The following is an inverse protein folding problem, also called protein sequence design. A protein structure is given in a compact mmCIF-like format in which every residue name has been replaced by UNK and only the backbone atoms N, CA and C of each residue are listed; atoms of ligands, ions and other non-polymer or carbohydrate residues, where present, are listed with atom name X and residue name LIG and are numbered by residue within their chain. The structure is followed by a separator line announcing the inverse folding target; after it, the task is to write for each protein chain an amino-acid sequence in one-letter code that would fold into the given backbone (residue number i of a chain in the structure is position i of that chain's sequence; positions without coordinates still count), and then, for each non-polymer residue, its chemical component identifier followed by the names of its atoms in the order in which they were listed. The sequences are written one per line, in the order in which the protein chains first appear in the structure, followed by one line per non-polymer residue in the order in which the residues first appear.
data_IF_017880670432
#
_entry.id   IF_017880670432
#
_cell.length_a   1.000
_cell.length_b   1.000
_cell.length_c   1.000
_cell.angle_alpha   90.00
_cell.angle_beta   90.00
_cell.angle_gamma   90.00
#
_symmetry.space_group_name_H-M   'P 1'
#
loop_
_entity.id
_entity.type
_entity.pdbx_description
1 polymer ?
#
# COMPACT_ATOMS: atom_id res chain seq x y z
N UNK A 1 -7.17 -19.69 -7.04
CA UNK A 1 -6.18 -19.46 -7.05
C UNK A 1 -5.81 -18.40 -8.44
N UNK A 2 -6.63 -17.47 -8.27
CA UNK A 2 -6.67 -16.72 -9.88
C UNK A 2 -5.68 -14.87 -9.03
N UNK A 3 -5.25 -14.94 -8.10
CA UNK A 3 -4.27 -13.89 -7.77
C UNK A 3 -3.36 -14.34 -6.83
N UNK A 4 -2.08 -13.19 -7.48
CA UNK A 4 -0.69 -13.77 -7.49
C UNK A 4 -0.15 -12.50 -6.98
N UNK A 5 1.05 -12.61 -6.40
CA UNK A 5 1.70 -11.08 -6.13
C UNK A 5 2.88 -11.12 -7.21
N UNK A 6 2.92 -10.27 -7.78
CA UNK A 6 3.63 -9.73 -8.71
C UNK A 6 5.39 -9.11 -8.25
N UNK A 7 4.70 -8.31 -7.62
CA UNK A 7 6.19 -7.44 -6.63
C UNK A 7 6.10 -7.67 -5.10
N UNK A 8 7.43 -7.41 -4.19
CA UNK A 8 7.07 -6.92 -3.12
C UNK A 8 7.93 -6.29 -2.20
N UNK A 9 7.77 -5.52 -1.43
CA UNK A 9 8.40 -4.28 -0.88
C UNK A 9 8.60 -3.97 0.29
N UNK A 10 10.00 -3.97 1.29
CA UNK A 10 10.12 -3.55 2.71
C UNK A 10 9.52 -1.39 2.80
N UNK A 11 8.87 -1.44 3.19
CA UNK A 11 8.07 -0.02 3.32
C UNK A 11 7.48 0.36 4.83
N UNK A 12 7.14 1.44 5.33
CA UNK A 12 6.35 2.03 6.38
C UNK A 12 4.86 2.49 5.42
N UNK A 13 4.25 2.08 6.23
CA UNK A 13 2.82 2.43 5.16
C UNK A 13 2.18 3.86 6.11
N UNK A 14 1.93 5.07 5.15
CA UNK A 14 1.42 6.09 6.21
C UNK A 14 -0.38 6.75 5.22
N UNK A 15 -0.89 7.34 5.67
CA UNK A 15 -2.00 7.91 5.57
C UNK A 15 -2.10 9.13 5.51
N UNK A 16 -2.68 10.16 4.55
CA UNK A 16 -2.36 11.40 5.01
C UNK A 16 -3.68 11.79 5.44
N UNK A 17 -3.51 12.48 6.60
CA UNK A 17 -4.49 13.03 7.32
C UNK A 17 -4.91 14.59 6.95
N UNK A 18 -5.83 14.31 6.30
CA UNK A 18 -6.20 15.83 5.59
C UNK A 18 -6.93 17.49 6.87
N UNK A 19 -7.10 17.01 7.76
CA UNK A 19 -7.79 17.66 8.73
C UNK A 19 -6.33 17.97 9.48
N UNK A 20 -5.14 17.69 9.55
CA UNK A 20 -3.89 17.91 10.63
C UNK A 20 -3.01 18.52 9.76
N UNK A 21 -3.56 18.02 8.33
CA UNK A 21 -2.06 18.24 7.18
C UNK A 21 -1.08 17.63 7.19
N UNK A 22 -0.96 16.32 7.82
CA UNK A 22 -0.01 15.26 8.50
C UNK A 22 0.21 14.15 7.52
N UNK A 23 1.02 13.07 7.68
CA UNK A 23 0.90 12.20 7.51
C UNK A 23 1.13 11.18 8.86
N UNK A 24 0.55 10.24 8.82
CA UNK A 24 0.30 9.30 10.29
C UNK A 24 0.64 7.32 9.64
N UNK A 25 1.03 6.82 10.58
CA UNK A 25 1.45 5.26 10.69
C UNK A 25 -0.19 4.87 10.19
N UNK A 26 -0.11 3.75 9.35
CA UNK A 26 -1.51 3.10 8.77
C UNK A 26 -1.54 1.70 10.10
N UNK A 27 -2.69 1.73 10.29
CA UNK A 27 -2.81 0.99 11.00
C UNK A 27 -2.22 1.20 12.74
N UNK A 28 -2.03 2.45 13.40
CA UNK A 28 -2.59 3.59 14.45
C UNK A 28 -0.97 3.05 15.20
N UNK A 29 0.03 2.45 14.45
CA UNK A 29 1.27 2.77 14.86
C UNK A 29 2.44 2.67 14.10
N UNK A 30 3.54 3.34 14.24
CA UNK A 30 4.86 2.69 13.27
C UNK A 30 5.73 1.53 13.48
N UNK A 31 5.61 1.38 11.92
CA UNK A 31 7.07 0.11 12.19
C UNK A 31 6.77 -0.34 10.26
N UNK A 32 8.03 -1.07 9.91
CA UNK A 32 7.59 -1.47 8.53
C UNK A 32 6.98 -2.58 8.45
N UNK A 33 6.33 -3.04 7.07
CA UNK A 33 5.35 -3.50 6.79
C UNK A 33 6.12 -4.35 5.28
N UNK A 34 5.46 -5.52 4.97
CA UNK A 34 5.92 -6.10 3.88
C UNK A 34 4.41 -5.56 2.65
N UNK A 35 4.76 -5.34 2.10
CA UNK A 35 3.64 -4.66 0.67
C UNK A 35 4.28 -5.38 -0.30
N UNK A 36 2.89 -6.03 -1.25
CA UNK A 36 2.60 -6.35 -2.16
C UNK A 36 1.77 -5.82 -2.99
N UNK A 37 2.13 -6.30 -4.18
CA UNK A 37 1.43 -5.70 -5.40
C UNK A 37 0.72 -6.78 -5.82
N UNK A 38 -0.80 -7.36 -5.75
CA UNK A 38 -1.37 -8.25 -5.83
C UNK A 38 -1.73 -7.90 -7.67
N UNK A 39 -2.01 -9.08 -8.18
CA UNK A 39 -2.56 -9.12 -9.21
C UNK A 39 -3.99 -10.40 -9.69
N UNK A 40 -4.82 -9.96 -9.92
CA UNK A 40 -5.98 -10.83 -9.82
C UNK A 40 -6.13 -11.55 -11.31
N UNK A 41 -5.59 -12.53 -11.93
CA UNK A 41 -5.50 -12.78 -13.35
C UNK A 41 -7.24 -12.70 -14.13
N UNK A 42 -8.01 -13.14 -13.03
CA UNK A 42 -9.62 -13.58 -13.84
C UNK A 42 -10.14 -12.58 -14.46
N UNK A 43 -10.01 -11.43 -14.04
CA UNK A 43 -10.88 -10.32 -13.90
C UNK A 43 -9.74 -8.87 -14.17
N UNK A 44 -8.38 -9.06 -14.23
CA UNK A 44 -7.29 -8.56 -14.30
C UNK A 44 -7.20 -6.77 -13.51
N UNK A 45 -8.05 -7.44 -11.99
CA UNK A 45 -7.67 -6.65 -11.16
C UNK A 45 -6.06 -6.00 -10.46
N UNK A 46 -5.97 -5.18 -9.85
CA UNK A 46 -4.62 -4.92 -8.77
C UNK A 46 -5.10 -4.87 -7.92
N UNK A 47 -4.29 -4.73 -7.11
CA UNK A 47 -4.45 -4.30 -5.63
C UNK A 47 -3.06 -4.36 -4.83
N UNK A 48 -3.12 -2.86 -3.99
CA UNK A 48 -1.91 -3.10 -2.69
C UNK A 48 -2.16 -4.15 -1.64
N UNK A 49 -1.71 -4.79 -0.90
CA UNK A 49 -2.09 -5.64 0.38
C UNK A 49 -0.30 -5.06 1.18
N UNK A 50 -0.65 -4.73 2.16
CA UNK A 50 0.27 -4.26 3.36
C UNK A 50 0.53 -4.99 4.70
N UNK A 51 1.10 -5.53 5.03
CA UNK A 51 0.94 -6.17 6.59
C UNK A 51 2.53 -5.84 7.14
N UNK A 52 2.28 -5.21 8.76
CA UNK A 52 3.60 -5.10 9.49
C UNK A 52 4.34 -6.63 10.02
N UNK A 53 5.17 -6.57 9.26
CA UNK A 53 6.51 -7.24 9.50
C UNK A 53 6.31 -8.06 11.13
N UNK A 54 6.00 -7.47 12.19
CA UNK A 54 6.12 -7.89 13.67
C UNK A 54 4.65 -8.61 13.75
N UNK A 55 3.18 -8.00 13.65
CA UNK A 55 2.19 -8.63 13.99
C UNK A 55 1.19 -8.93 13.03
N UNK A 56 2.11 -9.09 11.68
CA UNK A 56 0.71 -9.25 10.14
C UNK A 56 -0.22 -8.25 10.50
N UNK A 57 -0.61 -7.17 11.11
CA UNK A 57 -1.42 -6.46 11.29
C UNK A 57 -1.48 -5.68 9.86
N UNK A 58 -2.85 -6.32 8.74
CA UNK A 58 -2.88 -5.45 7.51
C UNK A 58 -3.28 -3.87 7.78
N UNK A 59 -2.24 -3.23 7.08
CA UNK A 59 -2.41 -1.48 7.08
C UNK A 59 -2.79 -0.61 6.31
N UNK A 60 -2.60 -2.06 5.07
CA UNK A 60 -3.34 -1.53 3.25
C UNK A 60 -4.44 -2.21 2.74
N UNK A 61 -5.06 -2.68 2.19
CA UNK A 61 -6.02 -3.27 1.34
C UNK A 61 -6.29 -2.28 0.75
N UNK A 62 -5.83 -1.96 -0.82
CA UNK A 62 -6.92 -0.40 -1.65
C UNK A 62 -6.04 -1.31 -2.84
N UNK A 63 -7.34 -1.08 -3.59
CA UNK A 63 -7.62 -1.61 -5.28
C UNK A 63 -6.78 -0.26 -6.01
N UNK A 64 -6.08 -0.49 -6.81
CA UNK A 64 -5.44 0.07 -7.61
C UNK A 64 -6.46 0.15 -9.15
N UNK A 65 -7.24 0.96 -9.60
CA UNK A 65 -7.95 1.45 -10.23
C UNK A 65 -7.24 1.95 -11.68
N UNK A 66 -7.53 1.39 -12.91
CA UNK A 66 -7.30 2.34 -14.21
C UNK A 66 -6.91 3.54 -14.01
N UNK A 67 -5.69 4.26 -14.41
CA UNK A 67 -5.46 5.39 -14.27
C UNK A 67 -5.12 6.28 -13.20
N UNK A 68 -4.86 5.35 -11.79
CA UNK A 68 -4.51 5.80 -10.69
C UNK A 68 -3.03 6.43 -11.05
N UNK A 69 -2.84 7.57 -10.45
CA UNK A 69 -1.89 8.30 -10.19
C UNK A 69 -0.62 8.35 -9.38
N UNK A 70 0.26 7.59 -9.94
CA UNK A 70 1.10 6.98 -8.85
C UNK A 70 2.48 8.54 -8.91
N UNK A 71 2.36 8.45 -7.80
CA UNK A 71 3.82 9.78 -7.21
C UNK A 71 4.96 9.37 -6.74
N UNK A 72 6.46 9.38 -7.16
CA UNK A 72 7.45 9.36 -6.74
C UNK A 72 8.04 10.91 -6.20
N UNK A 73 7.76 10.66 -4.79
CA UNK A 73 7.26 12.48 -4.07
C UNK A 73 9.20 12.35 -3.89
N UNK A 74 9.90 11.26 -4.01
CA UNK A 74 11.53 11.14 -3.15
C UNK A 74 11.84 9.55 -3.86
N UNK A 75 12.90 9.54 -3.77
CA UNK A 75 13.23 7.81 -4.49
C UNK A 75 13.03 7.06 -3.01
N UNK A 76 12.22 7.05 -2.16
CA UNK A 76 11.92 6.69 -0.45
C UNK A 76 10.88 6.49 -0.67
N UNK A 77 9.83 7.55 -0.71
CA UNK A 77 8.60 8.00 -0.89
C UNK A 77 7.86 7.82 -1.74
N UNK A 78 6.85 7.09 -2.15
CA UNK A 78 6.16 7.29 -3.14
C UNK A 78 4.18 7.07 -2.44
N UNK A 79 3.41 7.70 -3.36
CA UNK A 79 2.27 8.07 -3.09
C UNK A 79 1.15 7.94 -3.81
N UNK A 80 -0.03 7.70 -3.87
CA UNK A 80 -1.13 7.94 -4.27
C UNK A 80 -2.29 8.39 -3.63
N UNK A 81 -3.45 8.52 -4.70
CA UNK A 81 -4.76 8.88 -3.78
C UNK A 81 -5.85 7.57 -4.48
N UNK A 82 -6.60 7.41 -3.37
CA UNK A 82 -7.71 6.59 -3.94
C UNK A 82 -8.76 7.83 -4.26
#
# INVERSE_FOLDING_TARGET
MSEQSICQARAAVMVYDDTNKKWVPAGGSTGFSRVHIYHHTGNNAFRVVGRKIQDHQVVINCAIPKGLKYNQATPTFHQWRD
#
